data_IF_469900411473
#
_entry.id   IF_469900411473
#
_cell.length_a   1.000
_cell.length_b   1.000
_cell.length_c   1.000
_cell.angle_alpha   90.00
_cell.angle_beta   90.00
_cell.angle_gamma   90.00
#
_symmetry.space_group_name_H-M   'P 1'
#
loop_
_entity.id
_entity.type
_entity.pdbx_description
1 polymer ?
#
# COMPACT_ATOMS: atom_id res chain seq x y z
N UNK A 1 3.05 -10.86 -16.50
CA UNK A 1 4.80 -11.41 -17.41
C UNK A 1 5.81 -10.30 -16.60
N UNK A 2 7.04 -10.57 -16.63
CA UNK A 2 7.96 -9.66 -16.88
C UNK A 2 8.89 -9.84 -17.76
N UNK A 3 9.12 -8.70 -18.50
CA UNK A 3 9.90 -8.48 -18.96
C UNK A 3 11.26 -7.78 -18.61
N UNK A 4 12.59 -8.35 -18.39
CA UNK A 4 13.89 -7.89 -18.05
C UNK A 4 14.92 -7.56 -19.05
N UNK A 5 15.00 -6.39 -19.54
CA UNK A 5 15.94 -6.21 -20.45
C UNK A 5 17.13 -5.59 -19.58
N UNK A 6 18.47 -5.76 -19.54
CA UNK A 6 19.12 -5.28 -18.80
C UNK A 6 20.57 -4.81 -19.68
N UNK A 7 20.86 -3.77 -19.34
CA UNK A 7 22.02 -2.89 -19.96
C UNK A 7 23.18 -3.16 -19.45
N UNK A 8 24.38 -3.78 -19.36
CA UNK A 8 25.36 -3.61 -18.62
C UNK A 8 25.98 -2.82 -19.21
N UNK A 9 26.34 -1.53 -18.35
CA UNK A 9 27.48 -0.33 -18.93
C UNK A 9 28.89 -1.23 -18.64
N UNK A 10 29.52 -0.20 -19.75
CA UNK A 10 31.37 -1.10 -20.13
C UNK A 10 31.71 -0.39 -18.87
N UNK A 11 31.84 -0.11 -17.81
CA UNK A 11 32.71 0.18 -17.12
C UNK A 11 32.63 -0.62 -15.87
N UNK A 12 33.35 -1.36 -15.30
CA UNK A 12 34.07 -2.92 -14.81
C UNK A 12 33.82 -2.88 -13.66
N UNK A 13 32.68 -1.63 -12.45
CA UNK A 13 33.17 -1.81 -11.39
C UNK A 13 31.36 -1.59 -10.64
N UNK A 14 30.47 -1.47 -11.79
CA UNK A 14 28.92 -1.30 -11.24
C UNK A 14 28.15 -1.78 -12.30
N UNK A 15 26.92 -2.69 -12.31
CA UNK A 15 25.94 -3.20 -12.88
C UNK A 15 24.45 -2.33 -12.81
N UNK A 16 24.51 -1.88 -13.95
CA UNK A 16 23.24 -0.93 -14.06
C UNK A 16 22.03 -1.74 -14.75
N UNK A 17 20.77 -2.13 -14.59
CA UNK A 17 19.67 -2.83 -14.52
C UNK A 17 18.29 -2.34 -14.97
N UNK A 18 17.69 -1.89 -16.06
CA UNK A 18 16.37 -1.85 -16.42
C UNK A 18 15.68 -2.74 -16.12
N UNK A 19 14.56 -2.25 -15.39
CA UNK A 19 13.59 -3.55 -15.30
C UNK A 19 11.78 -2.82 -16.11
N UNK A 20 10.81 -3.85 -16.43
CA UNK A 20 9.81 -3.34 -16.39
C UNK A 20 8.97 -4.23 -16.34
N UNK A 21 8.40 -4.01 -15.16
CA UNK A 21 6.67 -4.50 -14.08
C UNK A 21 5.56 -4.24 -14.70
N UNK A 22 4.68 -5.46 -15.48
CA UNK A 22 3.43 -5.18 -16.11
C UNK A 22 2.69 -4.65 -15.01
N UNK A 23 2.45 -5.41 -13.92
CA UNK A 23 1.50 -5.28 -12.74
C UNK A 23 1.82 -4.07 -12.42
N UNK A 24 2.86 -3.26 -11.76
CA UNK A 24 2.99 -2.30 -11.23
C UNK A 24 2.83 -1.22 -12.52
N UNK A 25 2.80 -1.07 -13.90
CA UNK A 25 2.43 0.02 -15.20
C UNK A 25 0.77 -0.27 -14.62
N UNK A 26 -0.19 -1.38 -14.81
CA UNK A 26 -0.98 -1.65 -14.95
C UNK A 26 -1.47 -0.40 -13.57
N UNK A 27 -0.95 -0.83 -12.37
CA UNK A 27 -1.36 -0.25 -10.79
C UNK A 27 -0.93 1.39 -11.44
N UNK A 28 -0.22 1.67 -11.83
CA UNK A 28 -0.12 3.38 -12.03
C UNK A 28 -0.48 4.31 -13.13
N UNK A 29 -1.23 3.20 -14.13
CA UNK A 29 -2.13 3.62 -14.96
C UNK A 29 -3.47 3.93 -14.63
N UNK A 30 -3.72 2.77 -13.91
CA UNK A 30 -5.47 2.62 -13.31
C UNK A 30 -5.14 3.89 -12.38
N UNK A 31 -3.87 4.32 -11.05
CA UNK A 31 -4.10 5.22 -10.14
C UNK A 31 -4.20 6.64 -10.88
N UNK A 32 -3.34 6.85 -12.02
CA UNK A 32 -3.37 7.86 -12.87
C UNK A 32 -4.67 8.15 -12.99
N UNK A 33 -5.18 7.44 -14.26
CA UNK A 33 -6.44 7.52 -14.71
C UNK A 33 -8.47 7.81 -13.65
N UNK A 34 -7.85 7.56 -12.01
CA UNK A 34 -8.36 7.85 -10.78
C UNK A 34 -8.02 9.11 -10.48
N UNK A 35 -6.98 9.61 -11.39
CA UNK A 35 -6.41 11.24 -10.70
C UNK A 35 -6.66 12.34 -11.51
N UNK A 36 -6.89 11.68 -12.79
CA UNK A 36 -7.42 12.35 -13.82
C UNK A 36 -9.02 12.64 -13.50
N UNK A 37 -9.81 11.42 -13.39
CA UNK A 37 -11.29 11.57 -13.45
C UNK A 37 -11.54 12.36 -11.94
N UNK A 38 -10.74 12.63 -10.94
CA UNK A 38 -11.01 12.99 -9.74
C UNK A 38 -10.57 14.45 -9.96
N UNK A 39 -9.97 15.01 -10.57
CA UNK A 39 -9.51 16.35 -11.26
C UNK A 39 -10.67 17.13 -12.33
N UNK A 40 -10.89 16.05 -13.05
CA UNK A 40 -11.90 16.48 -14.25
C UNK A 40 -13.45 16.50 -13.37
N UNK A 41 -13.73 15.54 -12.45
CA UNK A 41 -15.15 15.79 -11.69
C UNK A 41 -15.40 17.77 -10.53
N UNK A 42 -13.53 17.76 -10.39
CA UNK A 42 -13.86 18.79 -9.03
C UNK A 42 -13.43 20.38 -10.55
N UNK A 43 -13.22 19.88 -11.35
CA UNK A 43 -13.24 21.41 -12.31
C UNK A 43 -14.81 21.42 -13.02
N UNK A 44 -15.12 20.08 -13.68
CA UNK A 44 -16.69 20.44 -13.70
C UNK A 44 -17.58 20.97 -12.71
N UNK A 45 -17.62 20.56 -11.67
CA UNK A 45 -17.76 20.77 -10.34
C UNK A 45 -17.90 22.48 -10.29
N UNK A 46 -16.57 22.90 -9.81
CA UNK A 46 -15.71 24.10 -9.99
C UNK A 46 -16.43 25.26 -10.85
N UNK A 47 -16.58 24.94 -12.41
CA UNK A 47 -17.50 25.48 -13.58
C UNK A 47 -18.69 25.92 -13.43
N UNK A 48 -19.35 24.69 -12.70
CA UNK A 48 -21.31 24.45 -12.90
C UNK A 48 -21.33 25.51 -11.78
N UNK A 49 -20.67 25.49 -10.52
CA UNK A 49 -21.26 26.19 -8.90
C UNK A 49 -20.78 27.17 -8.81
N UNK A 50 -19.03 27.33 -8.79
CA UNK A 50 -18.45 28.27 -8.57
C UNK A 50 -18.27 29.48 -10.00
N UNK A 51 -17.54 29.28 -10.82
CA UNK A 51 -17.54 30.13 -11.94
C UNK A 51 -18.63 31.29 -11.98
N UNK A 52 -18.16 32.95 -11.69
CA UNK A 52 -19.02 33.66 -12.55
C UNK A 52 -19.62 34.20 -11.42
N UNK A 53 -19.87 33.26 -9.83
CA UNK A 53 -21.04 33.28 -8.44
C UNK A 53 -20.61 34.29 -7.92
N UNK A 54 -19.30 34.63 -8.01
CA UNK A 54 -18.38 35.52 -7.24
C UNK A 54 -17.64 36.69 -7.83
N UNK A 55 -17.11 37.70 -7.62
CA UNK A 55 -16.43 39.08 -8.25
C UNK A 55 -15.01 38.21 -7.92
N UNK A 56 -15.13 37.52 -6.99
CA UNK A 56 -13.20 36.79 -7.52
C UNK A 56 -13.56 35.71 -8.45
N UNK A 57 -14.01 35.07 -8.73
CA UNK A 57 -14.49 33.93 -9.49
C UNK A 57 -14.72 34.70 -11.33
N UNK A 58 -15.25 35.89 -11.37
CA UNK A 58 -14.79 36.59 -12.83
C UNK A 58 -13.70 37.21 -12.88
N UNK A 59 -12.55 36.83 -12.13
CA UNK A 59 -11.41 37.29 -12.40
C UNK A 59 -10.13 36.24 -12.60
N UNK A 60 -9.94 35.90 -14.01
CA UNK A 60 -8.91 35.14 -14.47
C UNK A 60 -7.71 34.60 -14.00
N UNK A 61 -6.87 35.25 -13.53
CA UNK A 61 -5.87 35.66 -12.67
C UNK A 61 -6.21 33.97 -11.04
N UNK A 62 -7.23 34.85 -10.33
CA UNK A 62 -7.32 33.84 -9.52
C UNK A 62 -7.82 32.47 -9.60
N UNK A 63 -9.04 33.16 -11.18
CA UNK A 63 -9.38 31.55 -11.38
C UNK A 63 -8.39 30.80 -11.76
N UNK A 64 -7.19 30.61 -12.54
CA UNK A 64 -5.65 30.04 -12.88
C UNK A 64 -5.01 29.49 -11.28
N UNK A 65 -5.17 30.28 -10.48
CA UNK A 65 -4.18 29.90 -9.28
C UNK A 65 -5.06 28.83 -8.29
N UNK A 66 -6.35 29.02 -8.34
CA UNK A 66 -7.66 28.02 -7.78
C UNK A 66 -7.12 26.71 -8.48
N UNK A 67 -7.56 26.65 -9.42
CA UNK A 67 -7.34 25.48 -10.72
C UNK A 67 -6.13 24.56 -10.19
N UNK A 68 -5.18 25.63 -10.18
CA UNK A 68 -3.45 25.27 -10.07
C UNK A 68 -3.37 24.23 -8.78
N UNK A 69 -3.72 25.44 -7.79
CA UNK A 69 -3.39 25.30 -6.51
C UNK A 69 -4.80 23.56 -5.80
N UNK A 70 -5.60 23.78 -6.07
CA UNK A 70 -7.02 23.10 -5.10
C UNK A 70 -7.02 21.89 -6.40
N UNK A 71 -7.13 22.14 -7.94
CA UNK A 71 -7.56 21.05 -8.68
C UNK A 71 -6.51 20.12 -9.25
N UNK A 72 -5.18 21.07 -10.43
CA UNK A 72 -4.03 20.21 -10.71
C UNK A 72 -2.83 20.50 -9.75
N UNK A 73 -3.39 20.05 -8.83
CA UNK A 73 -1.88 19.88 -7.36
C UNK A 73 -0.56 19.55 -8.30
N UNK A 74 -0.27 18.56 -8.88
CA UNK A 74 0.62 17.61 -9.34
C UNK A 74 0.84 18.03 -10.74
N UNK A 75 2.10 17.78 -10.60
CA UNK A 75 2.76 18.21 -12.11
C UNK A 75 2.20 17.48 -13.42
N UNK A 76 1.69 15.83 -13.16
CA UNK A 76 1.49 15.42 -14.16
C UNK A 76 0.16 15.43 -14.66
N UNK A 77 -0.75 16.24 -13.75
CA UNK A 77 -2.09 16.72 -14.02
C UNK A 77 -2.22 17.94 -14.79
N UNK A 78 -1.27 18.78 -14.41
CA UNK A 78 -0.94 19.81 -15.13
C UNK A 78 -0.51 19.84 -16.48
N UNK A 79 0.51 18.49 -16.93
CA UNK A 79 0.97 18.40 -18.13
C UNK A 79 -0.34 17.80 -18.85
N UNK A 80 -1.32 16.63 -18.48
CA UNK A 80 -1.98 16.03 -19.14
C UNK A 80 -3.60 16.61 -19.33
N UNK A 81 -3.82 17.58 -18.53
CA UNK A 81 -5.53 18.58 -18.45
C UNK A 81 -4.73 19.90 -19.12
N UNK A 82 -5.31 20.28 -20.14
CA UNK A 82 -5.25 21.68 -20.90
C UNK A 82 -6.46 22.43 -20.81
N UNK A 83 -6.52 23.40 -20.39
CA UNK A 83 -7.23 24.29 -20.01
C UNK A 83 -7.47 25.84 -20.71
N UNK A 84 -8.37 26.58 -21.40
CA UNK A 84 -8.43 27.60 -21.85
C UNK A 84 -9.26 28.63 -20.91
N UNK A 85 -9.61 29.90 -20.73
CA UNK A 85 -10.03 30.67 -20.06
C UNK A 85 -10.29 31.60 -21.02
N UNK A 86 -11.62 31.86 -21.23
CA UNK A 86 -12.09 33.05 -22.40
C UNK A 86 -12.93 33.95 -21.79
N UNK A 87 -12.80 35.35 -21.66
CA UNK A 87 -14.25 36.31 -21.38
C UNK A 87 -15.19 36.61 -21.75
N UNK A 88 -16.24 36.35 -21.81
CA UNK A 88 -17.41 36.17 -22.48
C UNK A 88 -18.30 37.24 -21.80
N UNK A 89 -19.66 38.31 -22.29
CA UNK A 89 -19.89 39.36 -21.68
C UNK A 89 -20.19 39.46 -20.58
N UNK A 90 -20.90 38.17 -19.70
CA UNK A 90 -21.28 37.90 -18.53
C UNK A 90 -20.12 37.43 -17.46
N UNK A 91 -19.27 36.92 -17.98
CA UNK A 91 -17.76 36.75 -16.86
C UNK A 91 -16.71 35.75 -17.70
N UNK A 92 -16.53 34.77 -17.04
CA UNK A 92 -15.35 33.54 -17.70
C UNK A 92 -15.70 32.59 -18.21
N UNK A 93 -15.89 32.16 -19.35
CA UNK A 93 -16.08 30.30 -19.77
C UNK A 93 -14.49 29.31 -19.94
N UNK A 94 -14.59 28.58 -19.26
CA UNK A 94 -13.37 27.24 -18.84
C UNK A 94 -14.02 26.44 -20.46
N UNK A 95 -12.56 25.93 -21.16
CA UNK A 95 -12.68 24.83 -21.49
C UNK A 95 -11.29 24.28 -21.53
N UNK A 96 -12.02 22.73 -21.31
CA UNK A 96 -10.81 21.94 -21.17
C UNK A 96 -10.91 21.20 -21.74
N UNK A 97 -9.35 20.24 -21.87
CA UNK A 97 -9.08 18.66 -22.81
C UNK A 97 -8.04 17.88 -22.36
N UNK A 98 -8.05 16.68 -22.24
CA UNK A 98 -7.14 16.16 -21.67
C UNK A 98 -6.53 15.93 -23.27
N UNK A 99 -4.86 15.89 -23.11
CA UNK A 99 -3.67 15.82 -24.02
C UNK A 99 -3.49 14.36 -24.35
N UNK A 100 -4.00 13.70 -25.36
CA UNK A 100 -3.78 12.19 -25.67
C UNK A 100 -2.21 12.20 -25.53
N UNK A 101 -1.79 13.06 -26.25
CA UNK A 101 -0.25 12.97 -26.39
C UNK A 101 1.04 12.92 -25.02
N UNK A 102 0.55 14.39 -24.19
CA UNK A 102 0.99 14.12 -22.75
C UNK A 102 1.13 13.18 -22.03
N UNK A 103 -0.73 12.53 -21.75
CA UNK A 103 -0.63 11.37 -21.32
C UNK A 103 0.35 10.00 -21.90
N UNK A 104 0.15 9.91 -23.15
CA UNK A 104 0.97 8.45 -23.30
C UNK A 104 2.13 8.82 -23.67
N UNK A 105 2.74 10.04 -23.74
CA UNK A 105 4.67 10.12 -23.32
C UNK A 105 4.26 10.15 -21.80
N UNK A 106 3.69 10.40 -20.95
CA UNK A 106 3.84 9.94 -19.49
C UNK A 106 3.59 8.32 -19.03
N UNK A 107 2.56 7.98 -19.38
CA UNK A 107 2.81 6.14 -19.80
C UNK A 107 3.68 5.32 -19.89
N UNK A 108 4.82 6.23 -21.16
CA UNK A 108 6.08 5.45 -21.55
C UNK A 108 6.85 5.42 -20.17
N UNK A 109 6.98 6.11 -19.50
CA UNK A 109 7.72 5.78 -18.51
C UNK A 109 7.63 5.05 -17.15
N UNK A 110 5.74 4.84 -17.14
CA UNK A 110 5.52 3.67 -15.92
C UNK A 110 6.08 2.26 -16.00
N UNK A 111 6.04 1.82 -14.83
CA UNK A 111 6.28 0.60 -14.58
C UNK A 111 7.96 0.06 -15.02
N UNK A 112 8.12 1.24 -15.27
CA UNK A 112 10.04 0.86 -15.29
C UNK A 112 11.26 1.36 -13.98
N UNK A 113 11.96 0.80 -13.58
CA UNK A 113 12.63 1.08 -12.66
C UNK A 113 14.46 1.09 -12.92
N UNK A 114 15.53 1.18 -12.30
CA UNK A 114 16.36 1.58 -12.49
C UNK A 114 17.10 0.81 -11.33
N UNK A 115 17.78 -0.57 -11.49
CA UNK A 115 18.85 -0.97 -10.22
C UNK A 115 20.13 -0.75 -10.65
N UNK A 116 20.59 -0.30 -9.54
CA UNK A 116 22.37 -0.23 -9.06
C UNK A 116 23.01 -0.89 -8.79
N UNK A 117 23.84 -1.82 -9.07
CA UNK A 117 24.37 -2.65 -8.03
C UNK A 117 25.61 -2.98 -7.80
N UNK A 118 26.48 -3.20 -7.15
CA UNK A 118 27.82 -3.20 -7.16
C UNK A 118 28.26 -4.74 -7.53
N UNK A 119 27.11 -5.94 -7.34
CA UNK A 119 27.52 -7.58 -7.26
C UNK A 119 27.37 -7.74 -8.71
N UNK A 120 28.69 -7.57 -8.77
CA UNK A 120 29.12 -7.56 -10.55
C UNK A 120 29.09 -9.38 -10.81
N UNK A 121 29.42 -9.97 -10.07
CA UNK A 121 29.68 -11.79 -10.10
C UNK A 121 28.11 -12.62 -9.56
N UNK A 122 26.88 -11.43 -10.12
CA UNK A 122 25.70 -12.37 -9.98
C UNK A 122 25.54 -12.20 -11.21
N UNK A 123 24.51 -13.20 -11.89
CA UNK A 123 23.12 -12.77 -12.91
C UNK A 123 22.01 -11.69 -12.72
N UNK A 124 21.75 -11.57 -13.94
CA UNK A 124 20.58 -10.43 -13.92
C UNK A 124 19.66 -10.99 -12.96
N UNK A 125 19.26 -11.59 -13.67
CA UNK A 125 18.26 -12.29 -12.35
C UNK A 125 18.42 -12.05 -11.13
N UNK A 126 19.66 -12.68 -10.55
CA UNK A 126 19.70 -12.68 -8.96
C UNK A 126 19.42 -11.32 -8.46
N UNK A 127 19.91 -10.61 -9.51
CA UNK A 127 20.02 -8.61 -9.04
C UNK A 127 18.86 -8.43 -8.72
N UNK A 128 17.81 -9.16 -9.71
CA UNK A 128 16.46 -8.17 -9.59
C UNK A 128 15.87 -9.10 -8.56
N UNK A 129 15.93 -11.06 -8.85
CA UNK A 129 15.30 -11.25 -7.46
C UNK A 129 15.82 -10.55 -6.19
N UNK A 130 16.74 -10.27 -6.08
CA UNK A 130 17.57 -9.93 -4.34
C UNK A 130 16.65 -8.62 -4.26
N UNK A 131 16.57 -7.82 -5.25
CA UNK A 131 16.00 -6.34 -5.05
C UNK A 131 14.30 -6.43 -4.74
N UNK A 132 13.75 -7.35 -5.79
CA UNK A 132 12.64 -7.44 -5.45
C UNK A 132 11.69 -7.87 -3.68
N UNK A 133 12.77 -9.41 -3.39
CA UNK A 133 13.15 -9.33 -2.13
C UNK A 133 12.96 -8.34 -1.07
N UNK A 134 13.82 -7.78 -1.12
CA UNK A 134 14.14 -6.56 -0.59
C UNK A 134 12.73 -5.52 -0.48
N UNK A 135 11.96 -5.57 -1.49
CA UNK A 135 10.95 -4.44 -1.27
C UNK A 135 10.26 -5.04 -1.14
N UNK A 136 10.01 -6.75 -1.01
CA UNK A 136 8.84 -7.08 -0.25
C UNK A 136 9.05 -7.39 1.07
N UNK A 137 10.32 -7.41 1.88
CA UNK A 137 10.62 -7.26 3.01
C UNK A 137 10.33 -6.19 3.44
N UNK A 138 10.74 -4.63 2.82
CA UNK A 138 10.45 -3.41 3.12
C UNK A 138 8.82 -3.28 3.35
N UNK A 139 7.73 -3.80 2.87
CA UNK A 139 6.35 -4.11 3.18
C UNK A 139 6.10 -4.63 4.37
N UNK A 140 6.61 -5.74 4.66
CA UNK A 140 6.56 -6.46 5.96
C UNK A 140 7.47 -5.66 7.22
N UNK A 141 8.34 -4.65 6.67
CA UNK A 141 8.41 -3.70 8.30
C UNK A 141 7.34 -2.76 7.97
N UNK A 142 6.54 -2.66 6.94
CA UNK A 142 5.38 -1.83 7.36
C UNK A 142 4.41 -2.09 8.13
N UNK A 143 4.15 -3.43 8.45
CA UNK A 143 3.42 -4.29 9.38
C UNK A 143 4.06 -3.53 10.75
N UNK A 144 4.95 -3.27 11.07
CA UNK A 144 5.97 -2.89 12.25
C UNK A 144 5.00 -2.06 12.03
N UNK A 145 5.18 -0.73 11.46
CA UNK A 145 4.86 0.35 11.47
C UNK A 145 3.53 0.60 11.77
N UNK A 146 2.98 0.35 11.26
CA UNK A 146 0.85 -0.10 11.24
C UNK A 146 0.38 -0.25 13.29
N UNK A 147 -0.30 0.87 13.56
CA UNK A 147 -0.67 0.65 14.76
C UNK A 147 -1.28 0.00 15.25
N UNK A 148 -1.44 -1.11 14.97
CA UNK A 148 -2.09 -2.74 14.91
C UNK A 148 -1.52 -3.69 15.86
N UNK A 149 -1.31 -5.04 15.71
CA UNK A 149 -1.21 -6.12 16.47
C UNK A 149 0.20 -6.23 16.89
N UNK A 150 0.57 -6.02 16.10
CA UNK A 150 2.49 -5.97 16.09
C UNK A 150 3.47 -5.11 15.91
N UNK A 151 2.78 -3.95 16.41
CA UNK A 151 3.58 -2.49 15.88
C UNK A 151 4.88 -2.20 16.86
N UNK A 152 5.40 -2.18 16.40
CA UNK A 152 6.75 -1.66 17.06
C UNK A 152 6.56 -0.04 17.63
N UNK A 153 5.96 0.60 17.25
CA UNK A 153 5.27 2.29 17.69
C UNK A 153 3.68 2.13 18.35
N UNK A 154 3.82 3.00 19.20
CA UNK A 154 4.34 3.56 19.46
C UNK A 154 6.26 2.80 20.62
N UNK A 155 7.19 3.63 20.82
CA UNK A 155 8.29 3.04 21.85
C UNK A 155 8.40 3.90 23.34
N UNK A 156 7.64 3.17 24.07
CA UNK A 156 7.23 4.05 25.49
C UNK A 156 8.48 3.69 26.72
N UNK A 157 9.51 2.98 25.88
CA UNK A 157 11.01 2.83 26.70
C UNK A 157 11.91 3.91 26.38
N UNK A 158 12.59 4.23 27.37
CA UNK A 158 13.48 5.52 26.73
C UNK A 158 15.21 5.38 26.54
N UNK A 159 15.91 4.26 27.66
CA UNK A 159 17.18 3.67 27.59
C UNK A 159 17.50 2.79 26.11
N UNK A 160 18.85 2.88 25.22
CA UNK A 160 18.88 2.23 24.25
C UNK A 160 18.77 1.02 24.79
N UNK A 161 19.08 0.39 25.63
CA UNK A 161 19.00 -0.99 25.80
C UNK A 161 17.51 -1.52 25.59
N UNK A 162 16.71 -0.93 26.52
CA UNK A 162 15.27 -1.71 26.27
C UNK A 162 14.68 -1.26 24.80
N UNK A 163 14.99 -0.16 24.01
CA UNK A 163 14.47 0.09 22.76
C UNK A 163 14.94 -1.22 21.67
N UNK A 164 16.47 -1.90 21.97
CA UNK A 164 17.08 -2.87 21.56
C UNK A 164 16.35 -3.96 21.22
N UNK A 165 15.61 -3.87 23.31
CA UNK A 165 14.86 -5.60 23.35
C UNK A 165 13.67 -5.25 22.57
N UNK A 166 13.29 -4.03 22.73
CA UNK A 166 11.71 -3.81 21.87
C UNK A 166 11.79 -4.19 20.76
N UNK A 167 12.54 -3.62 20.43
CA UNK A 167 12.69 -3.88 18.50
C UNK A 167 13.20 -5.64 18.44
N UNK A 168 13.61 -5.99 19.16
CA UNK A 168 13.76 -7.39 19.30
C UNK A 168 12.73 -8.41 19.21
N UNK A 169 11.62 -8.10 20.26
CA UNK A 169 10.61 -8.50 20.66
C UNK A 169 9.56 -8.31 19.31
N UNK A 170 9.68 -7.18 18.83
CA UNK A 170 8.46 -7.20 17.60
C UNK A 170 9.10 -7.49 16.24
N UNK A 171 10.20 -7.57 16.21
CA UNK A 171 11.11 -8.28 14.93
C UNK A 171 10.45 -10.11 15.20
N UNK A 172 10.46 -10.39 16.27
CA UNK A 172 10.09 -11.61 16.66
C UNK A 172 9.11 -12.18 16.40
N UNK A 173 8.23 -11.09 16.73
CA UNK A 173 6.84 -11.35 16.87
C UNK A 173 6.38 -11.01 15.35
N UNK A 174 6.82 -10.43 14.60
CA UNK A 174 6.66 -10.54 13.20
C UNK A 174 7.32 -11.97 12.07
N UNK A 175 7.91 -12.14 12.67
CA UNK A 175 8.82 -13.62 11.87
C UNK A 175 7.83 -14.62 12.72
N UNK A 176 7.00 -14.74 13.87
CA UNK A 176 6.58 -15.66 14.38
C UNK A 176 4.84 -15.29 13.59
N UNK A 177 3.96 -14.39 13.37
CA UNK A 177 3.12 -14.00 12.82
C UNK A 177 3.17 -14.19 10.92
N UNK A 178 4.34 -14.22 10.82
CA UNK A 178 4.34 -14.49 8.93
C UNK A 178 4.20 -16.11 9.06
N UNK A 179 5.35 -16.91 10.38
CA UNK A 179 5.16 -18.50 9.79
C UNK A 179 4.18 -18.68 10.19
N UNK A 180 3.49 -18.42 11.14
CA UNK A 180 1.73 -18.96 11.33
C UNK A 180 1.06 -18.63 10.30
N UNK A 181 0.81 -17.59 9.38
CA UNK A 181 0.60 -17.55 8.28
C UNK A 181 0.93 -18.38 7.36
N UNK A 182 2.42 -18.62 7.15
CA UNK A 182 2.30 -19.56 5.93
C UNK A 182 2.01 -20.44 5.78
N UNK A 183 1.93 -20.79 7.40
CA UNK A 183 1.11 -22.81 7.82
C UNK A 183 -0.25 -22.35 7.31
N UNK A 184 -1.09 -21.92 7.34
CA UNK A 184 -2.65 -21.28 7.19
C UNK A 184 -2.65 -21.48 5.92
N UNK A 185 -1.12 -20.46 4.98
CA UNK A 185 -1.37 -20.95 3.75
C UNK A 185 -1.15 -21.99 3.04
N UNK A 186 -0.14 -22.85 3.28
CA UNK A 186 -0.24 -23.86 2.97
C UNK A 186 -1.10 -25.29 2.93
N UNK A 187 -1.85 -25.25 4.25
CA UNK A 187 -3.38 -25.61 4.12
C UNK A 187 -4.34 -25.56 3.11
N UNK A 188 -4.06 -24.65 2.32
CA UNK A 188 -4.90 -24.02 1.62
C UNK A 188 -5.89 -23.37 1.86
N UNK A 189 -5.93 -22.11 2.78
CA UNK A 189 -6.77 -20.42 3.16
C UNK A 189 -5.77 -19.95 2.70
N UNK A 190 -7.16 -19.12 1.66
CA UNK A 190 -6.76 -17.72 1.07
C UNK A 190 -7.03 -16.28 2.15
N UNK A 191 -7.70 -16.53 3.22
CA UNK A 191 -8.14 -15.09 3.97
C UNK A 191 -7.21 -14.59 4.03
N UNK A 192 -7.11 -12.82 4.47
CA UNK A 192 -5.83 -12.13 4.66
C UNK A 192 -5.49 -12.28 5.81
N UNK A 193 -4.12 -12.19 6.08
CA UNK A 193 -3.33 -12.41 7.46
C UNK A 193 -4.14 -11.73 8.56
N UNK A 194 -4.47 -10.33 7.94
CA UNK A 194 -4.91 -9.68 9.48
C UNK A 194 -7.02 -10.39 10.28
N UNK A 195 -7.42 -10.96 8.81
CA UNK A 195 -8.83 -11.77 8.85
C UNK A 195 -8.85 -12.90 9.59
N UNK A 196 -7.14 -13.64 9.67
CA UNK A 196 -6.95 -15.04 10.19
C UNK A 196 -6.46 -15.02 11.87
N UNK A 197 -5.70 -13.60 12.13
CA UNK A 197 -5.42 -12.99 13.67
C UNK A 197 -6.88 -12.32 13.97
N UNK A 198 -7.70 -12.11 13.63
CA UNK A 198 -9.21 -11.47 14.20
C UNK A 198 -9.73 -12.71 14.33
N UNK A 199 -9.63 -13.64 13.35
CA UNK A 199 -10.46 -15.10 13.74
C UNK A 199 -10.14 -15.60 15.26
N UNK A 200 -8.69 -15.61 15.39
CA UNK A 200 -8.18 -16.32 16.38
C UNK A 200 -8.12 -15.55 17.28
N UNK A 201 -8.30 -14.44 16.95
CA UNK A 201 -8.61 -13.48 18.41
C UNK A 201 -9.86 -13.76 19.10
N UNK A 202 -11.07 -13.98 18.44
CA UNK A 202 -12.16 -14.23 18.82
C UNK A 202 -12.48 -15.24 19.16
N UNK A 203 -11.98 -16.87 19.35
CA UNK A 203 -11.93 -17.54 19.90
C UNK A 203 -10.82 -17.63 21.25
N UNK A 204 -11.94 -17.92 22.28
CA UNK A 204 -11.90 -17.73 23.80
C UNK A 204 -12.53 -19.21 24.43
N UNK A 205 -11.37 -19.54 25.45
CA UNK A 205 -11.70 -20.15 26.06
C UNK A 205 -12.18 -19.64 27.72
N UNK A 206 -13.52 -20.32 27.85
CA UNK A 206 -14.04 -20.03 29.15
C UNK A 206 -13.86 -21.02 30.04
N UNK A 207 -13.35 -20.37 31.46
CA UNK A 207 -13.20 -21.55 32.73
C UNK A 207 -14.68 -21.05 34.06
N UNK A 208 -14.96 -21.68 34.13
CA UNK A 208 -16.27 -21.52 35.13
C UNK A 208 -15.82 -22.34 36.26
N UNK A 209 -15.81 -21.34 37.56
CA UNK A 209 -15.41 -22.19 38.69
C UNK A 209 -16.77 -22.51 39.40
N UNK A 210 -16.84 -23.28 39.89
CA UNK A 210 -18.32 -23.72 40.86
C UNK A 210 -18.03 -24.03 42.13
N UNK A 211 -18.01 -23.26 42.84
CA UNK A 211 -17.08 -23.04 44.54
C UNK A 211 -15.48 -23.74 44.60
N UNK A 212 -15.60 -24.85 45.73
CA UNK A 212 -14.31 -25.39 45.93
C UNK A 212 -13.89 -26.64 44.45
N UNK A 213 -14.90 -26.82 43.75
CA UNK A 213 -14.08 -27.70 43.04
C UNK A 213 -13.24 -27.43 41.93
N UNK A 214 -12.41 -27.77 42.06
CA UNK A 214 -11.12 -27.86 41.05
C UNK A 214 -11.00 -29.45 40.54
N UNK A 215 -10.73 -29.56 38.99
CA UNK A 215 -10.50 -28.23 37.91
C UNK A 215 -12.11 -27.47 37.68
N UNK A 216 -11.65 -26.55 36.87
CA UNK A 216 -12.62 -25.54 36.58
C UNK A 216 -12.99 -26.14 35.08
N UNK A 217 -14.65 -25.88 35.47
CA UNK A 217 -15.22 -26.53 33.62
C UNK A 217 -14.72 -25.34 32.48
N UNK A 218 -14.42 -26.03 31.80
CA UNK A 218 -13.68 -25.50 30.17
C UNK A 218 -14.49 -25.42 28.95
N UNK A 219 -15.28 -24.37 28.74
CA UNK A 219 -16.15 -24.69 27.56
C UNK A 219 -15.22 -23.55 26.26
N UNK A 220 -15.38 -23.72 25.40
CA UNK A 220 -14.91 -22.84 23.87
C UNK A 220 -16.37 -22.51 23.42
N UNK A 221 -15.86 -21.17 23.05
CA UNK A 221 -17.16 -20.09 21.97
C UNK A 221 -16.92 -20.88 20.99
N UNK A 222 -18.40 -20.44 20.32
CA UNK A 222 -18.89 -21.21 19.35
C UNK A 222 -18.13 -20.68 18.25
N UNK A 223 -17.15 -21.42 17.40
CA UNK A 223 -16.57 -20.61 16.21
C UNK A 223 -17.06 -21.25 15.03
N UNK A 224 -17.10 -19.83 14.43
CA UNK A 224 -17.47 -19.81 12.60
C UNK A 224 -16.50 -20.70 12.04
N UNK A 225 -17.05 -21.07 10.44
CA UNK A 225 -16.54 -21.80 9.45
C UNK A 225 -15.20 -21.22 9.67
N UNK A 226 -14.64 -19.99 9.41
CA UNK A 226 -13.39 -19.76 9.05
C UNK A 226 -12.89 -20.26 10.53
N UNK A 227 -13.00 -19.64 11.60
CA UNK A 227 -12.22 -20.18 13.11
C UNK A 227 -11.95 -21.59 13.56
N UNK A 228 -13.00 -22.18 12.96
CA UNK A 228 -12.99 -23.49 12.90
C UNK A 228 -12.00 -24.49 12.36
N UNK A 229 -12.03 -23.86 10.81
CA UNK A 229 -10.66 -24.19 9.95
C UNK A 229 -9.69 -23.98 10.63
N UNK A 230 -9.30 -22.86 11.19
CA UNK A 230 -7.79 -22.26 11.86
C UNK A 230 -7.78 -22.82 12.88
N UNK A 231 -8.62 -23.15 13.88
CA UNK A 231 -8.56 -24.13 14.85
C UNK A 231 -7.95 -25.23 14.74
N UNK A 232 -8.03 -26.23 13.43
CA UNK A 232 -8.28 -27.65 13.03
C UNK A 232 -6.60 -27.20 12.19
N UNK A 233 -6.28 -26.75 11.55
CA UNK A 233 -4.96 -26.54 10.72
C UNK A 233 -4.37 -26.45 11.80
N UNK A 234 -4.01 -25.26 12.32
CA UNK A 234 -3.42 -24.70 13.73
C UNK A 234 -2.97 -25.92 14.91
N UNK A 235 -3.87 -27.18 14.80
CA UNK A 235 -4.29 -28.01 15.89
C UNK A 235 -4.12 -27.38 17.23
N UNK A 236 -4.68 -26.40 17.89
CA UNK A 236 -5.18 -25.68 18.68
C UNK A 236 -5.78 -26.26 20.12
N UNK A 237 -6.40 -27.46 19.66
CA UNK A 237 -7.07 -28.49 20.53
C UNK A 237 -6.06 -29.02 21.77
N UNK A 238 -4.68 -29.18 21.37
CA UNK A 238 -3.69 -29.46 22.15
C UNK A 238 -3.31 -28.35 23.37
N UNK A 239 -3.51 -27.10 23.28
CA UNK A 239 -3.83 -26.30 24.13
C UNK A 239 -5.15 -26.06 25.01
N UNK A 240 -6.08 -26.81 24.62
CA UNK A 240 -7.38 -26.49 25.72
C UNK A 240 -7.19 -27.12 26.68
N UNK A 241 -8.43 -26.65 28.08
CA UNK A 241 -7.64 -27.53 29.46
C UNK A 241 -6.48 -28.08 30.38
N UNK A 242 -5.61 -27.07 29.73
CA UNK A 242 -4.76 -26.91 30.23
C UNK A 242 -4.70 -26.11 31.54
#
# INVERSE_FOLDING_TARGET
>A
RTTTTAYIGKNKQNTLIATFDEDTFVLQEYNLDESINKAILKLEEFIKTQLNSKSQWKDPEKVVIKIERDILKNKKLRAIIAYSIEKISNGLEITWKIDAAAREEYLKDLGKSIIFSSRNEWSTLEIVKAYRAQIKMEQQFKELNKRDRLSVMPIYVWTNEMIRVHLFISVLALLLSNLLYRKIQLAGLTPSKSTCFEALEDIKEIHLYYGDKDPPEVLLTQMSVLQRKLFNVLDLKRFTGK
#
